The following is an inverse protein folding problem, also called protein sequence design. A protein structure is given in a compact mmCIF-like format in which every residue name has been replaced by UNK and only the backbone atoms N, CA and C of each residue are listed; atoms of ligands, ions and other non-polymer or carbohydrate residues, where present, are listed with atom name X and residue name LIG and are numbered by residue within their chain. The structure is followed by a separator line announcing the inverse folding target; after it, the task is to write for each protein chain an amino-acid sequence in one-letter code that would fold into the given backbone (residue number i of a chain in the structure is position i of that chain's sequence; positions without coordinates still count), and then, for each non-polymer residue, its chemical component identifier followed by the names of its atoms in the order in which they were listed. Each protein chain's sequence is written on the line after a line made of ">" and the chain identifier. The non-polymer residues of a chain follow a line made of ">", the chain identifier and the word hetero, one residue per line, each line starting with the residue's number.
data_IF_539105291315
#
_entry.id   IF_539105291315
#
_cell.length_a   1.000
_cell.length_b   1.000
_cell.length_c   1.000
_cell.angle_alpha   90.00
_cell.angle_beta   90.00
_cell.angle_gamma   90.00
#
_symmetry.space_group_name_H-M   'P 1'
#
loop_
_entity.id
_entity.type
_entity.pdbx_description
1 polymer ?
#
# COMPACT_ATOMS: atom_id res chain seq x y z
N UNK A 1 18.14 6.00 -14.38
CA UNK A 1 17.57 4.51 -14.70
C UNK A 1 17.29 4.33 -15.91
N UNK A 2 17.86 2.98 -16.41
CA UNK A 2 18.00 2.46 -17.66
C UNK A 2 17.50 0.82 -17.24
N UNK A 3 16.03 0.85 -17.88
CA UNK A 3 15.12 -0.51 -18.49
C UNK A 3 16.07 -1.26 -18.61
N UNK A 4 16.54 -2.39 -17.87
CA UNK A 4 17.64 -4.19 -18.22
C UNK A 4 16.51 -5.33 -17.89
N UNK A 5 17.08 -6.19 -19.08
CA UNK A 5 16.18 -7.45 -18.73
C UNK A 5 17.47 -8.84 -18.18
N UNK A 6 17.07 -9.61 -16.93
CA UNK A 6 17.80 -10.65 -16.41
C UNK A 6 17.07 -11.71 -16.21
N UNK A 7 17.64 -12.69 -15.31
CA UNK A 7 16.86 -13.95 -15.17
C UNK A 7 15.57 -13.94 -14.40
N UNK A 8 15.58 -12.84 -13.57
CA UNK A 8 14.19 -12.53 -12.87
C UNK A 8 13.39 -11.55 -13.30
N UNK A 9 13.59 -11.71 -14.68
CA UNK A 9 12.54 -10.28 -15.24
C UNK A 9 13.11 -8.58 -15.49
N UNK A 10 12.44 -7.62 -15.46
CA UNK A 10 12.77 -6.60 -15.86
C UNK A 10 13.20 -5.88 -14.88
N UNK A 11 14.29 -4.83 -14.71
CA UNK A 11 14.56 -4.30 -13.92
C UNK A 11 15.58 -2.62 -13.95
N UNK A 12 15.36 -1.88 -13.32
CA UNK A 12 15.89 -0.17 -13.94
C UNK A 12 17.06 -0.80 -12.70
N UNK A 13 18.89 -0.76 -13.41
CA UNK A 13 20.02 -0.26 -13.26
C UNK A 13 20.27 1.24 -13.24
N UNK A 14 21.18 1.80 -12.44
CA UNK A 14 21.72 2.96 -12.47
C UNK A 14 22.61 2.88 -13.52
N UNK A 15 22.08 4.06 -14.41
CA UNK A 15 22.61 4.55 -15.44
C UNK A 15 24.64 4.42 -15.37
N UNK A 16 25.07 5.19 -14.08
CA UNK A 16 26.20 4.61 -13.95
C UNK A 16 26.90 3.77 -13.66
N UNK A 17 26.61 2.45 -14.23
CA UNK A 17 26.86 1.19 -13.89
C UNK A 17 28.67 1.32 -14.94
N UNK A 18 29.50 0.69 -14.11
CA UNK A 18 29.79 -0.32 -12.74
C UNK A 18 29.59 0.72 -11.66
N UNK A 19 30.62 1.84 -11.39
CA UNK A 19 30.23 3.34 -10.35
C UNK A 19 29.22 3.13 -9.53
N UNK A 20 27.79 3.05 -10.03
CA UNK A 20 26.75 2.90 -9.31
C UNK A 20 25.82 1.70 -9.53
N UNK A 21 26.30 0.68 -8.53
CA UNK A 21 25.37 -0.71 -8.36
C UNK A 21 23.51 -0.68 -8.07
N UNK A 22 23.09 0.51 -7.90
CA UNK A 22 21.92 0.67 -7.39
C UNK A 22 20.99 0.20 -8.65
N UNK A 23 19.82 -1.26 -8.01
CA UNK A 23 19.19 -1.90 -8.91
C UNK A 23 17.57 -1.87 -8.04
N UNK A 24 16.71 -1.06 -8.91
CA UNK A 24 15.40 -1.20 -8.59
C UNK A 24 14.32 -2.28 -9.54
N UNK A 25 13.52 -2.70 -8.86
CA UNK A 25 12.45 -3.81 -9.46
C UNK A 25 11.67 -3.52 -9.90
N UNK A 26 10.97 -3.82 -10.98
CA UNK A 26 10.10 -3.11 -11.67
C UNK A 26 8.73 -4.00 -11.79
N UNK A 27 7.44 -3.84 -12.11
CA UNK A 27 6.82 -4.12 -12.30
C UNK A 27 6.12 -4.74 -13.72
N UNK A 28 5.29 -5.25 -13.95
CA UNK A 28 4.79 -5.50 -15.62
C UNK A 28 4.83 -4.80 -16.37
N UNK A 29 4.59 -3.37 -15.88
CA UNK A 29 4.57 -2.34 -16.87
C UNK A 29 5.67 -1.58 -17.55
N UNK A 30 6.86 -2.29 -16.78
CA UNK A 30 8.18 -1.24 -16.56
C UNK A 30 8.13 -0.27 -15.78
N UNK A 31 7.42 -0.56 -14.69
CA UNK A 31 7.30 0.99 -13.76
C UNK A 31 8.10 0.70 -12.44
N UNK A 32 8.86 1.36 -11.99
CA UNK A 32 9.54 0.80 -10.36
C UNK A 32 8.23 0.68 -9.37
N UNK A 33 8.40 -0.55 -8.98
CA UNK A 33 8.05 -1.26 -7.70
C UNK A 33 8.72 -0.34 -6.29
N UNK A 34 7.74 -0.15 -5.70
CA UNK A 34 8.15 0.25 -4.22
C UNK A 34 8.22 -1.03 -3.55
N UNK A 35 9.35 -0.93 -2.72
CA UNK A 35 9.87 -1.58 -1.87
C UNK A 35 8.62 -1.79 -0.39
N UNK A 36 7.17 -2.25 -1.18
CA UNK A 36 6.31 -2.44 -0.09
C UNK A 36 6.49 -2.97 0.91
N UNK A 37 6.28 -3.16 2.09
CA UNK A 37 6.56 -4.21 3.36
C UNK A 37 5.63 -5.32 2.83
N UNK A 38 5.88 -6.92 3.55
CA UNK A 38 4.97 -7.62 3.58
C UNK A 38 4.09 -7.98 4.04
N UNK A 39 4.31 -7.22 5.21
CA UNK A 39 2.53 -7.47 6.02
C UNK A 39 2.59 -5.74 6.02
N UNK A 40 1.23 -5.19 6.53
CA UNK A 40 0.78 -4.13 6.17
C UNK A 40 -0.51 -3.77 7.62
N UNK A 41 -0.31 -2.98 8.26
CA UNK A 41 -1.20 -3.31 9.33
C UNK A 41 -2.60 -1.82 8.40
N UNK A 42 -3.66 -2.21 8.52
CA UNK A 42 -4.82 -2.05 7.84
C UNK A 42 -5.62 -0.84 8.65
N UNK A 43 -5.95 -0.33 8.53
CA UNK A 43 -6.48 0.99 9.63
C UNK A 43 -8.17 1.46 8.63
N UNK A 44 -9.16 1.41 10.04
CA UNK A 44 -10.37 1.83 9.76
C UNK A 44 -10.50 3.14 8.77
N UNK A 45 -9.73 3.82 8.53
CA UNK A 45 -9.71 5.55 7.80
C UNK A 45 -9.84 5.24 5.87
N UNK A 46 -10.20 5.85 6.11
CA UNK A 46 -10.80 5.74 3.96
C UNK A 46 -9.18 7.01 3.93
N UNK A 47 -9.36 6.61 2.30
CA UNK A 47 -8.61 7.90 1.51
C UNK A 47 -9.66 8.66 1.05
N UNK A 48 -9.73 9.94 1.18
CA UNK A 48 -10.44 11.05 1.01
C UNK A 48 -10.52 11.58 -0.61
N UNK A 49 -9.19 10.80 -1.76
CA UNK A 49 -9.36 11.09 -2.90
C UNK A 49 -9.70 9.77 -3.58
N UNK A 50 -9.86 8.79 -2.85
CA UNK A 50 -10.26 7.30 -3.98
C UNK A 50 -11.05 6.40 -3.31
N UNK A 51 -11.23 6.41 -1.88
CA UNK A 51 -12.13 5.80 -1.30
C UNK A 51 -11.37 4.30 -0.64
N UNK A 52 -10.23 4.18 -0.70
CA UNK A 52 -9.20 3.19 -0.83
C UNK A 52 -9.04 3.34 0.83
N UNK A 53 -8.47 1.99 1.58
CA UNK A 53 -8.29 2.32 2.99
C UNK A 53 -6.97 2.75 2.72
N UNK A 54 -6.99 3.08 3.81
CA UNK A 54 -5.58 3.69 4.04
C UNK A 54 -4.60 2.68 5.09
N UNK A 55 -3.77 2.88 5.10
CA UNK A 55 -2.47 1.27 5.58
C UNK A 55 -1.26 2.10 6.30
N UNK A 56 -1.06 1.79 7.48
CA UNK A 56 0.18 2.45 8.27
C UNK A 56 1.52 2.17 7.81
N UNK A 57 1.90 2.87 7.72
CA UNK A 57 3.79 2.84 6.93
C UNK A 57 4.46 3.69 7.98
N UNK A 58 5.81 2.85 8.58
CA UNK A 58 6.78 3.65 8.86
C UNK A 58 7.61 4.04 7.36
N UNK A 59 8.57 5.11 8.05
CA UNK A 59 8.77 6.18 7.25
C UNK A 59 10.25 6.60 7.84
N UNK A 60 10.66 7.82 7.59
CA UNK A 60 12.18 8.45 8.74
C UNK A 60 11.72 8.35 10.01
N UNK A 61 11.49 7.09 10.83
CA UNK A 61 11.40 6.78 12.07
C UNK A 61 9.72 7.35 12.88
N UNK A 62 8.97 7.78 11.58
CA UNK A 62 7.74 8.15 12.07
C UNK A 62 6.62 7.55 11.05
N UNK A 63 4.98 7.23 11.87
CA UNK A 63 4.31 6.22 11.73
C UNK A 63 3.38 7.24 10.80
N UNK A 64 2.58 6.74 9.56
CA UNK A 64 2.01 7.43 8.72
C UNK A 64 0.98 6.54 7.90
N UNK A 65 -0.14 7.41 7.68
CA UNK A 65 -1.09 6.36 6.63
C UNK A 65 -0.68 6.95 5.28
N UNK A 66 -0.42 5.89 4.67
CA UNK A 66 -0.74 5.58 3.32
C UNK A 66 -1.31 5.04 2.63
N UNK A 67 -2.22 5.49 1.46
CA UNK A 67 -3.05 4.96 0.42
C UNK A 67 -3.14 3.10 0.38
N UNK A 68 -3.43 2.50 0.25
CA UNK A 68 -3.35 1.20 -0.27
C UNK A 68 -3.47 0.89 -2.00
N UNK A 69 -3.98 2.29 -2.63
CA UNK A 69 -3.91 2.67 -3.75
C UNK A 69 -2.49 2.61 -4.48
N UNK A 70 -0.96 2.93 -3.54
CA UNK A 70 -0.23 3.28 -4.30
C UNK A 70 0.45 2.78 -5.44
N UNK A 71 0.89 4.08 -5.99
CA UNK A 71 1.21 3.71 -7.83
C UNK A 71 0.11 5.19 -8.37
N UNK A 72 -1.11 4.66 -7.92
CA UNK A 72 -2.41 5.69 -8.70
C UNK A 72 -2.99 6.49 -7.88
N UNK A 73 -2.45 6.43 -6.29
CA UNK A 73 -2.78 7.40 -5.74
C UNK A 73 -1.90 7.53 -4.16
N UNK A 74 -1.23 8.82 -4.56
CA UNK A 74 -0.12 8.75 -3.68
C UNK A 74 -0.24 9.74 -2.44
N UNK A 75 -1.52 9.57 -2.11
CA UNK A 75 -2.37 10.35 -0.83
C UNK A 75 -1.44 9.71 0.47
N UNK A 76 -1.29 10.50 1.06
CA UNK A 76 -0.64 10.20 2.72
C UNK A 76 -1.56 11.04 3.59
N UNK A 77 -1.67 10.56 4.90
CA UNK A 77 -2.31 11.17 6.12
C UNK A 77 -1.50 11.00 7.42
N UNK A 78 -1.94 11.58 8.06
CA UNK A 78 -0.88 11.71 9.53
C UNK A 78 -1.65 10.59 10.17
N UNK A 79 -0.40 9.53 11.02
CA UNK A 79 -1.30 8.59 12.33
C UNK A 79 -1.30 9.67 13.24
N UNK A 80 -2.83 9.08 14.21
CA UNK A 80 -2.52 9.46 15.61
C UNK A 80 -3.05 7.93 16.43
N UNK A 81 -2.82 8.33 17.82
CA UNK A 81 -3.10 6.78 18.35
C UNK A 81 -4.28 6.52 18.56
N UNK A 82 -5.30 7.26 18.10
CA UNK A 82 -7.12 7.19 18.05
C UNK A 82 -6.86 6.26 16.76
N UNK A 83 -6.20 5.96 16.01
CA UNK A 83 -6.66 5.45 14.38
C UNK A 83 -6.77 3.79 14.96
N UNK A 84 -7.72 3.48 14.76
CA UNK A 84 -7.33 1.71 15.40
C UNK A 84 -6.77 0.88 14.12
N UNK A 85 -5.91 -0.03 14.73
CA UNK A 85 -5.40 -1.26 13.22
C UNK A 85 -6.51 -2.07 13.87
N UNK A 86 -6.94 -2.15 12.45
CA UNK A 86 -8.58 -3.66 12.39
C UNK A 86 -7.75 -4.83 11.37
N UNK A 87 -6.51 -5.06 10.94
CA UNK A 87 -6.17 -5.94 10.33
C UNK A 87 -4.74 -5.74 10.02
N UNK A 88 -4.09 -7.17 10.12
CA UNK A 88 -2.80 -6.75 9.57
C UNK A 88 -2.49 -8.14 8.65
N UNK A 89 -2.42 -7.85 7.40
CA UNK A 89 -2.26 -8.54 6.37
C UNK A 89 -1.22 -8.13 5.32
N UNK A 90 -1.01 -9.36 4.37
CA UNK A 90 -0.35 -8.94 3.27
C UNK A 90 -0.46 -7.86 2.34
N UNK A 91 0.30 -7.23 2.00
CA UNK A 91 -0.10 -5.85 1.08
C UNK A 91 -0.99 -6.54 -0.32
N UNK A 92 -0.62 -7.35 -0.82
CA UNK A 92 -1.29 -8.28 -1.84
C UNK A 92 -2.45 -8.85 -1.71
N UNK A 93 -3.02 -8.93 -0.37
CA UNK A 93 -4.43 -9.17 0.32
C UNK A 93 -5.26 -7.95 0.35
N UNK A 94 -4.83 -7.00 0.99
CA UNK A 94 -5.46 -5.99 1.14
C UNK A 94 -6.26 -5.55 0.06
N UNK A 95 -5.56 -5.52 -1.08
CA UNK A 95 -6.37 -5.14 -2.39
C UNK A 95 -7.45 -6.31 -2.66
N UNK A 96 -7.32 -7.81 -2.26
CA UNK A 96 -8.28 -8.60 -2.75
C UNK A 96 -9.57 -8.44 -1.71
N UNK A 97 -9.66 -8.02 -0.42
CA UNK A 97 -10.25 -7.78 0.26
C UNK A 97 -10.81 -6.40 0.57
N UNK A 98 -10.47 -5.41 0.05
CA UNK A 98 -10.94 -4.22 0.16
C UNK A 98 -11.31 -3.96 -1.64
N UNK A 99 -11.44 -4.63 -2.64
CA UNK A 99 -12.10 -4.43 -3.74
C UNK A 99 -13.89 -4.27 -3.30
N UNK A 100 -14.27 -4.87 -2.21
CA UNK A 100 -15.67 -4.87 -2.54
C UNK A 100 -15.96 -3.47 -1.90
N UNK A 101 -15.68 -2.71 -0.81
CA UNK A 101 -16.13 -1.45 -0.06
C UNK A 101 -16.09 -0.55 -1.55
N UNK A 102 -15.79 -0.73 -2.46
CA UNK A 102 -15.96 0.43 -3.70
C UNK A 102 -17.33 0.51 -4.59
N UNK A 103 -18.16 -0.90 -3.91
CA UNK A 103 -19.22 -1.56 -4.70
C UNK A 103 -20.47 -0.90 -3.63
N UNK A 104 -20.25 -1.19 -2.38
CA UNK A 104 -21.29 -0.33 -1.66
C UNK A 104 -21.14 0.94 -1.11
N UNK A 105 -21.47 2.16 -2.21
CA UNK A 105 -22.12 3.79 -1.45
C UNK A 105 -22.55 3.31 -0.26
N UNK A 106 -22.54 3.24 0.99
CA UNK A 106 -23.36 3.68 2.08
C UNK A 106 -22.19 4.63 3.13
N UNK A 107 -23.58 5.44 3.48
CA UNK A 107 -22.72 6.79 3.83
C UNK A 107 -21.79 6.99 5.12
N UNK A 108 -21.87 5.95 5.77
CA UNK A 108 -20.83 6.27 7.27
C UNK A 108 -19.51 4.74 7.07
N UNK A 109 -18.53 5.70 7.54
CA UNK A 109 -17.30 4.59 7.47
C UNK A 109 -17.04 3.66 8.47
N UNK A 110 -17.94 4.17 9.65
CA UNK A 110 -17.81 2.78 10.62
C UNK A 110 -18.26 1.78 11.23
N UNK A 111 -19.51 1.77 10.24
CA UNK A 111 -20.01 0.30 10.06
C UNK A 111 -19.56 -0.25 8.86
N UNK A 112 -18.31 -0.45 8.00
CA UNK A 112 -17.34 -1.02 7.09
C UNK A 112 -16.29 -1.77 8.04
N UNK A 113 -16.17 -1.07 9.24
CA UNK A 113 -14.85 -1.83 10.24
C UNK A 113 -16.00 -3.08 10.67
N UNK A 114 -16.78 -3.10 11.15
CA UNK A 114 -17.66 -4.15 11.55
C UNK A 114 -17.73 -5.17 10.88
N UNK A 115 -18.11 -5.06 9.84
CA UNK A 115 -18.39 -6.22 8.55
C UNK A 115 -17.18 -6.91 8.21
N UNK A 116 -15.95 -6.30 8.57
CA UNK A 116 -14.41 -7.13 7.92
C UNK A 116 -13.86 -8.06 9.10
N UNK A 117 -13.96 -7.81 10.13
CA UNK A 117 -13.76 -8.08 11.26
C UNK A 117 -14.71 -9.14 11.88
N UNK A 118 -14.95 -10.60 11.25
CA UNK A 118 -15.55 -11.33 11.79
C UNK A 118 -14.82 -11.13 13.67
N UNK A 119 -15.73 -11.48 14.74
CA UNK A 119 -15.42 -11.20 15.95
C UNK A 119 -14.43 -12.20 16.13
N UNK A 120 -13.48 -11.83 16.83
CA UNK A 120 -12.67 -12.21 17.67
C UNK A 120 -13.49 -13.09 18.92
N UNK A 121 -14.56 -14.28 18.55
CA UNK A 121 -15.01 -15.18 19.65
C UNK A 121 -14.35 -16.28 19.44
#
# INVERSE_FOLDING_TARGET
>A
MILRKGKYGEFLACSGFPQCKHVQKVGKEGNPMANVPKLVQVTNQCCSKCGSVMVLREGKGEKFLGCSGYLRCRTTGKWSESVQVIDELEFADVKKRYKQVKKKKSSDPEQLVQQVAPDFL
#
